data_IF_120668044044
#
_entry.id   IF_120668044044
#
_cell.length_a   1.000
_cell.length_b   1.000
_cell.length_c   1.000
_cell.angle_alpha   90.00
_cell.angle_beta   90.00
_cell.angle_gamma   90.00
#
_symmetry.space_group_name_H-M   'P 1'
#
loop_
_entity.id
_entity.type
_entity.pdbx_description
1 polymer ?
#
# COMPACT_ATOMS: atom_id res chain seq x y z
N UNK A 1 -16.78 -14.86 -18.88
CA UNK A 1 -18.59 -14.46 -18.48
C UNK A 1 -18.26 -12.92 -18.03
N UNK A 2 -17.90 -11.91 -18.47
CA UNK A 2 -17.64 -10.62 -18.66
C UNK A 2 -18.77 -9.65 -18.54
N UNK A 3 -19.69 -9.78 -19.68
CA UNK A 3 -20.28 -8.92 -20.11
C UNK A 3 -21.62 -8.19 -18.88
N UNK A 4 -22.00 -8.81 -17.39
CA UNK A 4 -23.02 -9.03 -16.94
C UNK A 4 -22.92 -7.75 -16.15
N UNK A 5 -21.61 -7.76 -15.32
CA UNK A 5 -21.10 -7.05 -14.55
C UNK A 5 -20.77 -5.17 -15.16
N UNK A 6 -20.07 -5.51 -16.52
CA UNK A 6 -19.54 -4.22 -16.85
C UNK A 6 -21.27 -3.28 -17.43
N UNK A 7 -21.87 -4.12 -18.19
CA UNK A 7 -23.50 -3.29 -18.23
C UNK A 7 -24.00 -2.82 -17.17
N UNK A 8 -24.12 -3.12 -15.96
CA UNK A 8 -24.68 -3.25 -14.85
C UNK A 8 -23.83 -1.79 -14.14
N UNK A 9 -22.28 -1.99 -14.32
CA UNK A 9 -21.67 -0.03 -14.01
C UNK A 9 -21.75 0.55 -14.85
N UNK A 10 -22.03 0.57 -16.36
CA UNK A 10 -22.15 1.25 -17.60
C UNK A 10 -23.73 1.87 -16.89
N UNK A 11 -24.82 1.29 -16.75
CA UNK A 11 -26.38 1.95 -16.40
C UNK A 11 -26.03 2.63 -15.24
N UNK A 12 -25.27 2.20 -13.95
CA UNK A 12 -25.32 3.04 -13.12
C UNK A 12 -24.79 4.11 -13.53
N UNK A 13 -23.57 4.45 -13.85
CA UNK A 13 -22.61 5.67 -14.13
C UNK A 13 -23.38 6.34 -15.04
N UNK A 14 -24.44 6.10 -15.97
CA UNK A 14 -25.31 6.61 -16.76
C UNK A 14 -26.04 7.78 -15.71
N UNK A 15 -26.64 7.08 -14.22
CA UNK A 15 -27.41 8.30 -13.84
C UNK A 15 -26.81 9.12 -12.98
N UNK A 16 -25.37 9.33 -12.85
CA UNK A 16 -24.43 9.79 -12.08
C UNK A 16 -24.29 11.16 -12.60
N UNK A 17 -24.11 12.55 -11.97
CA UNK A 17 -23.79 13.93 -12.50
C UNK A 17 -22.52 13.47 -12.80
N UNK A 18 -22.30 14.78 -13.36
CA UNK A 18 -20.69 14.35 -14.14
C UNK A 18 -19.40 14.44 -13.38
N UNK A 19 -19.54 15.30 -12.21
CA UNK A 19 -18.78 15.51 -11.44
C UNK A 19 -18.57 13.82 -10.54
N UNK A 20 -19.72 13.14 -10.54
CA UNK A 20 -19.59 12.06 -9.80
C UNK A 20 -18.86 10.62 -10.72
N UNK A 21 -19.27 11.24 -12.11
CA UNK A 21 -18.50 10.31 -13.11
C UNK A 21 -17.06 10.15 -13.12
N UNK A 22 -16.68 11.88 -13.01
CA UNK A 22 -15.26 12.31 -12.74
C UNK A 22 -14.46 11.41 -11.70
N UNK A 23 -15.45 11.54 -10.60
CA UNK A 23 -14.72 10.21 -9.40
C UNK A 23 -14.57 9.20 -9.71
N UNK A 24 -15.20 8.45 -10.13
CA UNK A 24 -15.76 7.50 -10.60
C UNK A 24 -14.11 6.57 -11.98
N UNK A 25 -14.51 7.60 -12.84
CA UNK A 25 -13.12 7.54 -13.46
C UNK A 25 -11.80 7.59 -13.04
N UNK A 26 -11.48 8.57 -11.96
CA UNK A 26 -10.37 8.45 -11.21
C UNK A 26 -9.83 7.39 -10.66
N UNK A 27 -11.27 6.61 -9.86
CA UNK A 27 -10.94 5.50 -9.05
C UNK A 27 -10.78 4.46 -9.91
N UNK A 28 -11.07 4.01 -11.38
CA UNK A 28 -11.02 2.98 -12.03
C UNK A 28 -9.50 2.68 -12.36
N UNK A 29 -9.13 4.35 -12.46
CA UNK A 29 -7.48 4.46 -13.27
C UNK A 29 -6.59 3.81 -12.42
N UNK A 30 -7.46 4.38 -10.80
CA UNK A 30 -6.45 3.70 -9.72
C UNK A 30 -6.24 2.00 -9.31
N UNK A 31 -7.22 1.56 -9.61
CA UNK A 31 -7.56 0.22 -9.67
C UNK A 31 -6.46 -0.42 -10.70
N UNK A 32 -6.60 0.04 -11.99
CA UNK A 32 -5.52 -0.29 -13.31
C UNK A 32 -4.31 0.00 -12.41
N UNK A 33 -3.70 1.14 -11.78
CA UNK A 33 -2.50 0.92 -11.01
C UNK A 33 -2.23 0.10 -9.70
N UNK A 34 -3.29 -0.51 -9.43
CA UNK A 34 -3.16 -1.04 -8.19
C UNK A 34 -2.55 -2.86 -8.75
N UNK A 35 -2.58 -3.35 -9.42
CA UNK A 35 -1.55 -4.15 -9.93
C UNK A 35 -0.49 -4.50 -8.73
N UNK A 36 0.48 -4.65 -7.86
CA UNK A 36 1.36 -4.64 -7.56
C UNK A 36 2.77 -4.47 -7.69
N UNK A 37 2.53 -3.17 -8.01
CA UNK A 37 3.67 -1.87 -8.46
C UNK A 37 4.71 -1.79 -7.26
N UNK A 38 4.91 -3.08 -7.23
CA UNK A 38 6.73 -2.93 -6.29
C UNK A 38 7.80 -1.84 -6.74
N UNK A 39 8.77 -0.89 -6.03
CA UNK A 39 9.34 -0.52 -6.83
C UNK A 39 10.36 -1.45 -7.24
N UNK A 40 11.20 -0.83 -8.20
CA UNK A 40 12.60 -2.02 -8.84
C UNK A 40 13.26 -1.62 -7.73
N UNK A 41 13.72 -2.89 -7.29
CA UNK A 41 15.29 -3.22 -5.90
C UNK A 41 16.38 -2.03 -6.55
N UNK A 42 16.42 -1.56 -7.59
CA UNK A 42 17.45 -1.19 -8.10
C UNK A 42 17.13 0.75 -7.38
N UNK A 43 15.70 0.84 -7.33
CA UNK A 43 15.24 2.41 -6.54
C UNK A 43 15.66 2.42 -5.20
N UNK A 44 15.98 1.06 -4.46
CA UNK A 44 16.08 0.73 -3.16
C UNK A 44 17.40 0.85 -2.86
N UNK A 45 18.49 0.64 -4.05
CA UNK A 45 19.95 0.43 -3.94
C UNK A 45 20.44 1.72 -2.62
N UNK A 46 19.97 2.91 -3.00
CA UNK A 46 20.10 4.29 -2.72
C UNK A 46 19.75 4.57 -1.07
N UNK A 47 19.05 3.55 -0.54
CA UNK A 47 19.01 3.19 0.70
C UNK A 47 20.21 2.18 1.75
N UNK A 48 21.32 1.51 0.67
CA UNK A 48 22.19 0.87 1.36
C UNK A 48 22.88 1.47 2.12
N UNK A 49 23.48 1.01 3.49
CA UNK A 49 24.29 2.01 4.56
C UNK A 49 23.65 2.91 4.87
N UNK A 50 22.30 3.24 4.90
CA UNK A 50 21.78 4.69 4.93
C UNK A 50 21.82 4.93 6.77
N UNK A 51 21.81 3.95 7.42
CA UNK A 51 21.46 3.41 8.66
C UNK A 51 22.98 3.58 9.61
N UNK A 52 23.04 4.96 10.03
CA UNK A 52 24.57 4.96 10.74
C UNK A 52 25.19 3.47 11.76
N UNK A 53 26.25 3.42 12.05
CA UNK A 53 26.74 2.70 12.92
C UNK A 53 26.11 2.89 14.95
N UNK A 54 25.90 3.88 14.76
CA UNK A 54 25.02 4.04 15.95
C UNK A 54 23.83 3.75 16.45
N UNK A 55 23.08 3.94 15.36
CA UNK A 55 21.55 3.88 15.25
C UNK A 55 21.95 2.34 14.64
N UNK A 56 22.45 1.20 14.29
CA UNK A 56 22.34 -0.05 14.31
C UNK A 56 22.77 -0.61 15.52
N UNK A 57 23.79 0.20 16.69
CA UNK A 57 24.02 -0.48 17.96
C UNK A 57 22.88 0.02 19.03
N UNK A 58 21.95 0.89 18.47
CA UNK A 58 20.94 1.36 19.56
C UNK A 58 19.65 0.30 18.96
N UNK A 59 18.95 -0.19 17.74
CA UNK A 59 18.44 -0.67 17.51
C UNK A 59 18.66 -2.13 17.49
N UNK A 60 19.70 -2.77 17.43
CA UNK A 60 20.50 -3.85 17.78
C UNK A 60 20.25 -4.30 19.53
N UNK A 61 20.55 -3.08 20.50
CA UNK A 61 20.44 -3.37 21.98
C UNK A 61 18.88 -3.24 21.94
N UNK A 62 17.93 -2.60 21.20
CA UNK A 62 16.56 -2.05 21.59
C UNK A 62 15.66 -3.99 21.06
N UNK A 63 16.03 -4.33 20.31
CA UNK A 63 15.63 -6.17 20.10
C UNK A 63 16.28 -6.80 20.79
N UNK A 64 17.30 -6.66 21.32
CA UNK A 64 17.87 -7.22 22.25
C UNK A 64 17.19 -7.90 23.85
N UNK A 65 17.04 -6.17 23.87
CA UNK A 65 16.16 -5.85 25.45
C UNK A 65 14.86 -6.41 25.11
N UNK A 66 13.79 -5.85 24.34
CA UNK A 66 12.27 -6.20 23.90
C UNK A 66 12.08 -7.28 23.15
N UNK A 67 12.67 -8.69 22.41
CA UNK A 67 12.59 -9.10 21.44
C UNK A 67 11.49 -10.59 21.99
N UNK A 68 12.05 -11.10 23.51
CA UNK A 68 12.12 -11.92 23.68
C UNK A 68 10.68 -11.82 25.56
N UNK A 69 10.57 -10.53 25.81
CA UNK A 69 9.59 -10.14 26.68
C UNK A 69 8.43 -9.97 26.18
N UNK A 70 7.76 -10.58 25.88
CA UNK A 70 6.24 -10.96 26.01
C UNK A 70 5.68 -11.04 27.36
N UNK A 71 4.89 -9.37 27.23
CA UNK A 71 4.24 -9.25 28.52
C UNK A 71 2.68 -10.07 28.46
N UNK A 72 2.69 -11.03 29.03
CA UNK A 72 1.32 -11.59 29.13
C UNK A 72 -0.13 -10.58 29.55
N UNK A 73 0.37 -9.62 30.30
CA UNK A 73 -0.87 -8.90 30.48
C UNK A 73 -0.99 -7.72 30.11
N UNK A 74 -0.19 -7.11 28.64
CA UNK A 74 -0.37 -5.74 28.09
C UNK A 74 -1.56 -5.94 26.91
N UNK A 75 -2.19 -6.82 26.82
CA UNK A 75 -3.26 -7.26 26.05
C UNK A 75 -4.42 -7.27 26.15
#
# INVERSE_FOLDING_TARGET
MSSSTYKLIAKQLEQLPEEMQKKVLKYVKSLQKSGLNGVSGSQLAKFAGCISSEDLEIMKKEIESGCERIDSDEW
#
